data_IF_056105025217
#
_entry.id   IF_056105025217
#
_cell.length_a   1.000
_cell.length_b   1.000
_cell.length_c   1.000
_cell.angle_alpha   90.00
_cell.angle_beta   90.00
_cell.angle_gamma   90.00
#
_symmetry.space_group_name_H-M   'P 1'
#
loop_
_entity.id
_entity.type
_entity.pdbx_description
1 polymer ?
#
# COMPACT_ATOMS: atom_id res chain seq x y z
N UNK A 1 -1.24 11.53 -3.61
CA UNK A 1 -1.52 9.91 -3.17
C UNK A 1 -1.45 9.08 -3.23
N UNK A 2 0.36 8.70 -3.04
CA UNK A 2 1.43 7.80 -2.58
C UNK A 2 1.42 7.95 -1.37
N UNK A 3 1.06 9.08 -0.28
CA UNK A 3 1.73 8.99 0.61
C UNK A 3 0.13 8.63 1.03
N UNK A 4 -0.69 8.71 0.58
CA UNK A 4 -2.35 8.86 1.19
C UNK A 4 -2.70 7.14 1.28
N UNK A 5 -1.94 6.20 0.34
CA UNK A 5 -1.86 4.84 0.49
C UNK A 5 -1.08 4.45 1.68
N UNK A 6 -0.12 5.21 1.21
CA UNK A 6 0.80 4.50 2.76
C UNK A 6 0.35 4.71 3.65
N UNK A 7 -0.09 6.07 4.16
CA UNK A 7 -0.79 6.32 5.55
C UNK A 7 -1.85 5.72 6.08
N UNK A 8 -2.92 5.10 4.93
CA UNK A 8 -3.85 4.18 5.35
C UNK A 8 -3.35 3.04 5.78
N UNK A 9 -2.11 2.15 4.97
CA UNK A 9 -1.48 0.99 5.48
C UNK A 9 -0.85 0.96 7.02
N UNK A 10 0.13 2.27 7.01
CA UNK A 10 0.79 2.59 8.48
C UNK A 10 -0.59 2.84 9.57
N UNK A 11 -1.64 3.62 9.04
CA UNK A 11 -2.50 3.71 10.63
C UNK A 11 -3.44 2.27 10.72
N UNK A 12 -4.02 1.60 9.07
CA UNK A 12 -5.15 0.41 9.24
C UNK A 12 -4.35 -0.73 9.33
N UNK A 13 -3.17 -1.00 9.18
CA UNK A 13 -2.79 -2.21 8.56
C UNK A 13 -3.21 -2.88 7.01
N UNK A 14 -3.29 -4.35 6.96
CA UNK A 14 -3.22 -4.98 5.95
C UNK A 14 -4.68 -4.14 5.19
N UNK A 15 -4.84 -3.61 3.83
CA UNK A 15 -6.36 -3.48 3.40
C UNK A 15 -6.61 -3.88 1.71
N UNK A 16 -7.70 -4.59 1.38
CA UNK A 16 -8.32 -5.15 0.64
C UNK A 16 -8.05 -4.18 -0.98
N UNK A 17 -7.62 -4.29 -2.29
CA UNK A 17 -7.54 -3.72 -3.23
C UNK A 17 -9.03 -2.83 -3.25
N UNK A 18 -10.14 -2.89 -3.25
CA UNK A 18 -11.40 -2.67 -3.36
C UNK A 18 -11.48 -1.44 -1.84
N UNK A 19 -11.12 -1.85 -0.75
CA UNK A 19 -11.28 -0.86 -0.31
C UNK A 19 -10.55 0.48 -0.41
N UNK A 20 -9.03 -0.08 -0.69
CA UNK A 20 -8.07 0.94 -1.30
C UNK A 20 -8.96 1.85 -2.08
N UNK A 21 -9.51 1.68 -2.94
CA UNK A 21 -9.85 2.20 -4.35
C UNK A 21 -10.76 2.78 -3.94
N UNK A 22 -11.94 2.28 -2.90
CA UNK A 22 -13.00 3.34 -2.38
C UNK A 22 -12.96 4.54 -1.14
N UNK A 23 -11.54 4.04 -0.07
CA UNK A 23 -10.94 5.29 0.70
C UNK A 23 -10.61 6.50 -0.06
N UNK A 24 -9.83 5.90 -1.23
CA UNK A 24 -8.99 7.01 -1.66
C UNK A 24 -9.66 7.79 -2.94
N UNK A 25 -11.17 7.22 -3.20
CA UNK A 25 -11.96 7.91 -4.35
C UNK A 25 -11.14 7.55 -5.93
N UNK A 26 -10.35 6.43 -5.99
CA UNK A 26 -9.58 6.12 -6.95
C UNK A 26 -10.08 4.92 -8.30
N UNK A 27 -10.18 5.26 -9.02
CA UNK A 27 -10.10 4.10 -9.93
C UNK A 27 -9.43 3.26 -9.97
N UNK A 28 -9.78 1.67 -10.51
CA UNK A 28 -9.42 0.91 -10.75
C UNK A 28 -8.01 0.59 -11.11
N UNK A 29 -7.52 1.14 -12.42
CA UNK A 29 -6.63 1.23 -13.00
C UNK A 29 -5.76 2.37 -12.40
N UNK A 30 -5.74 3.59 -11.62
CA UNK A 30 -4.68 4.42 -11.46
C UNK A 30 -4.31 4.06 -9.98
N UNK A 31 -5.13 2.64 -9.11
CA UNK A 31 -4.58 1.80 -7.67
C UNK A 31 -3.34 1.18 -8.49
N UNK A 32 -3.90 0.22 -9.77
CA UNK A 32 -2.85 -0.22 -10.49
C UNK A 32 -1.56 0.44 -10.54
N UNK A 33 -1.78 1.60 -11.06
CA UNK A 33 -0.43 2.05 -11.56
C UNK A 33 0.25 2.44 -10.31
N UNK A 34 -0.33 2.64 -9.32
CA UNK A 34 0.38 3.07 -7.92
C UNK A 34 0.78 1.97 -7.11
N UNK A 35 0.22 0.88 -7.30
CA UNK A 35 0.60 -0.95 -7.03
C UNK A 35 1.86 -1.06 -7.57
N UNK A 36 1.57 -0.81 -9.19
CA UNK A 36 3.10 -1.16 -9.72
C UNK A 36 4.45 -0.37 -9.68
N UNK A 37 4.33 0.91 -8.67
CA UNK A 37 5.09 1.88 -8.48
C UNK A 37 5.72 1.61 -7.29
N UNK A 38 4.82 0.82 -6.06
CA UNK A 38 5.44 0.94 -4.96
C UNK A 38 5.44 -0.42 -4.25
N UNK A 39 5.36 -1.32 -5.26
CA UNK A 39 4.88 -2.95 -4.97
C UNK A 39 6.68 -3.65 -4.97
N UNK A 40 6.54 -4.77 -4.66
CA UNK A 40 8.11 -5.52 -4.66
C UNK A 40 7.73 -6.44 -5.35
N UNK A 41 6.56 -7.23 -5.83
CA UNK A 41 6.38 -8.63 -6.77
C UNK A 41 6.72 -8.43 -8.01
N UNK A 42 6.84 -9.62 -8.67
CA UNK A 42 6.52 -9.37 -10.29
C UNK A 42 5.16 -8.67 -10.50
N UNK A 43 4.25 -8.61 -9.92
CA UNK A 43 3.10 -8.60 -10.14
C UNK A 43 2.58 -6.90 -10.19
N UNK A 44 3.50 -6.55 -9.24
CA UNK A 44 3.03 -4.86 -8.27
C UNK A 44 4.64 -4.16 -8.39
N UNK A 45 6.00 -4.10 -8.60
CA UNK A 45 7.00 -3.88 -9.01
C UNK A 45 7.46 -2.48 -8.39
N UNK A 46 8.52 -2.15 -8.70
CA UNK A 46 9.11 -0.75 -8.16
C UNK A 46 9.86 -0.44 -6.92
N UNK A 47 9.03 0.22 -5.79
CA UNK A 47 10.23 0.83 -4.88
C UNK A 47 10.14 -0.43 -3.42
N UNK A 48 9.20 -1.34 -3.86
CA UNK A 48 9.47 -2.08 -2.51
C UNK A 48 9.13 -1.92 -1.37
N UNK A 49 7.88 -0.94 -1.67
CA UNK A 49 7.12 -0.28 0.01
C UNK A 49 5.84 -1.74 0.25
N UNK A 50 5.07 -1.82 -0.73
CA UNK A 50 4.13 -3.13 -0.44
C UNK A 50 3.98 -4.22 -1.35
N UNK A 51 3.56 -4.95 -0.77
CA UNK A 51 3.54 -6.67 -1.54
C UNK A 51 1.84 -6.77 -1.51
N UNK A 52 1.40 -7.47 -2.23
CA UNK A 52 0.20 -8.72 -2.46
C UNK A 52 0.23 -9.46 -1.05
N UNK A 53 -0.58 -10.04 -0.84
CA UNK A 53 -0.84 -10.84 0.26
C UNK A 53 -2.29 -11.76 -0.23
N UNK A 54 -2.21 -12.70 0.52
CA UNK A 54 -3.44 -13.28 0.38
C UNK A 54 -3.96 -13.68 1.82
N UNK A 55 -5.03 -13.33 1.89
CA UNK A 55 -6.08 -13.31 3.21
C UNK A 55 -7.44 -13.96 3.24
N UNK A 56 -7.54 -15.25 4.05
CA UNK A 56 -9.06 -16.00 3.63
C UNK A 56 -9.52 -15.56 2.05
N UNK A 57 -8.65 -15.88 1.07
CA UNK A 57 -8.98 -15.75 -0.13
C UNK A 57 -9.44 -14.85 -0.77
N UNK A 58 -8.77 -13.64 -0.06
CA UNK A 58 -8.57 -12.19 -1.12
C UNK A 58 -7.15 -11.67 -1.05
N UNK A 59 -6.97 -11.22 -1.91
CA UNK A 59 -5.85 -10.24 -2.10
C UNK A 59 -5.78 -8.91 -1.32
N UNK A 60 -5.43 -8.46 -0.49
CA UNK A 60 -4.69 -7.40 0.24
C UNK A 60 -3.02 -6.88 0.22
N UNK A 61 -2.92 -5.69 0.28
CA UNK A 61 -2.00 -4.44 0.19
C UNK A 61 -1.81 -4.85 1.71
N UNK A 62 -0.03 -4.90 1.97
CA UNK A 62 0.45 -5.19 3.14
C UNK A 62 1.48 -4.24 2.62
N UNK A 63 2.29 -3.70 3.80
CA UNK A 63 3.66 -3.43 4.25
C UNK A 63 4.90 -4.49 3.81
N UNK A 64 5.93 -3.90 2.70
CA UNK A 64 7.07 -5.06 3.27
C UNK A 64 7.63 -4.21 4.33
N UNK A 65 9.09 -4.80 4.70
CA UNK A 65 9.94 -4.43 5.94
C UNK A 65 10.24 -2.89 5.21
N UNK A 66 10.86 -2.70 3.97
CA UNK A 66 11.46 -1.26 4.00
C UNK A 66 9.79 -0.13 3.85
N UNK A 67 8.42 -0.77 3.61
CA UNK A 67 7.17 0.31 3.24
C UNK A 67 6.89 0.08 5.13
N UNK A 68 7.13 -0.57 6.08
CA UNK A 68 7.04 -0.19 7.85
C UNK A 68 8.71 0.66 8.29
N UNK A 69 9.43 0.44 7.51
CA UNK A 69 10.77 1.46 7.95
C UNK A 69 10.17 2.98 7.63
N UNK A 70 9.45 3.20 5.89
CA UNK A 70 8.89 4.31 5.94
C UNK A 70 7.73 4.31 7.00
N UNK A 71 6.95 3.96 7.09
CA UNK A 71 5.66 4.66 8.00
C UNK A 71 6.41 5.19 9.21
N UNK A 72 7.56 4.12 9.99
CA UNK A 72 7.92 4.72 11.14
C UNK A 72 8.38 6.44 11.12
N UNK A 73 9.29 6.27 9.78
CA UNK A 73 9.60 7.89 9.99
C UNK A 73 8.76 8.82 9.21
N UNK A 74 7.83 8.54 8.65
CA UNK A 74 6.52 9.45 8.22
C UNK A 74 5.83 9.56 9.68
N UNK A 75 5.90 8.98 10.50
CA UNK A 75 5.44 9.05 12.10
C UNK A 75 6.06 10.26 13.08
N UNK A 76 7.75 9.70 12.76
CA UNK A 76 8.32 10.70 13.46
C UNK A 76 8.62 12.22 13.02
N UNK A 77 8.18 12.38 11.84
CA UNK A 77 8.34 13.51 11.56
C UNK A 77 6.98 14.33 11.65
N UNK A 78 5.82 13.84 11.94
CA UNK A 78 4.32 14.41 12.33
C UNK A 78 4.69 15.06 13.67
N UNK A 79 5.63 14.62 14.41
CA UNK A 79 5.95 15.12 16.12
C UNK A 79 6.97 16.60 16.17
#
# INVERSE_FOLDING_TARGET
MIIALLRMLCTEGPVSVARACKSLGLPRSQMERLLLLLGSSEQWGGLHYVRPEEQRGRTVITLTSEGRALCAQMQAATE
#
